data_IF_868392794852
#
_entry.id   IF_868392794852
#
_cell.length_a   1.000
_cell.length_b   1.000
_cell.length_c   1.000
_cell.angle_alpha   90.00
_cell.angle_beta   90.00
_cell.angle_gamma   90.00
#
_symmetry.space_group_name_H-M   'P 1'
#
loop_
_entity.id
_entity.type
_entity.pdbx_description
1 polymer ?
#
# COMPACT_ATOMS: atom_id res chain seq x y z
N UNK A 1 -8.95 9.50 -3.36
CA UNK A 1 -7.94 10.07 -2.46
C UNK A 1 -7.62 9.24 -1.22
N UNK A 2 -7.63 7.75 -1.43
CA UNK A 2 -7.23 6.89 -1.04
C UNK A 2 -7.06 5.68 -1.86
N UNK A 3 -8.05 5.05 -2.55
CA UNK A 3 -8.36 4.25 -3.69
C UNK A 3 -7.58 4.89 -5.31
N UNK A 4 -7.30 5.73 -4.93
CA UNK A 4 -6.52 6.53 -5.96
C UNK A 4 -5.11 6.56 -5.89
N UNK A 5 -4.61 6.57 -5.09
CA UNK A 5 -3.27 6.81 -4.63
C UNK A 5 -3.03 5.77 -4.40
N UNK A 6 -1.02 5.29 -5.06
CA UNK A 6 -0.45 4.32 -4.26
C UNK A 6 -0.67 3.64 -3.15
N UNK A 7 -0.38 2.56 -2.95
CA UNK A 7 -0.26 1.90 -1.92
C UNK A 7 0.88 2.73 -0.70
N UNK A 8 2.25 2.94 -1.27
CA UNK A 8 2.74 3.63 -0.26
C UNK A 8 2.92 4.97 0.05
N UNK A 9 1.93 5.83 -0.53
CA UNK A 9 1.26 7.05 -0.22
C UNK A 9 0.52 6.58 1.18
N UNK A 10 -0.48 5.90 0.53
CA UNK A 10 -1.21 5.08 1.86
C UNK A 10 -0.93 4.74 3.33
N UNK A 11 0.20 4.00 2.77
CA UNK A 11 1.33 3.45 3.72
C UNK A 11 1.86 4.39 4.89
N UNK A 12 2.42 5.03 4.33
CA UNK A 12 3.18 6.73 4.66
C UNK A 12 2.19 7.61 5.60
N UNK A 13 1.00 7.73 4.73
CA UNK A 13 0.05 9.09 5.47
C UNK A 13 -0.57 8.15 6.89
N UNK A 14 -1.00 6.62 6.57
CA UNK A 14 -1.17 5.96 8.04
C UNK A 14 -0.37 5.89 8.63
N UNK A 15 0.76 5.13 8.53
CA UNK A 15 2.31 5.13 9.63
C UNK A 15 2.20 7.12 10.12
N UNK A 16 1.87 8.03 9.38
CA UNK A 16 1.99 9.09 9.97
C UNK A 16 0.72 9.06 11.20
N UNK A 17 -0.07 9.20 10.43
CA UNK A 17 -0.93 9.39 12.03
C UNK A 17 -1.58 8.16 12.33
N UNK A 18 -0.86 7.14 12.27
CA UNK A 18 -0.25 6.10 13.70
C UNK A 18 0.54 6.11 14.82
N UNK A 19 1.71 7.24 14.25
CA UNK A 19 2.54 7.68 14.90
C UNK A 19 2.13 8.89 16.06
N UNK A 20 1.38 9.66 15.25
CA UNK A 20 0.70 10.87 15.52
C UNK A 20 -0.11 10.36 17.01
N UNK A 21 -0.81 9.56 16.82
CA UNK A 21 -2.03 8.53 17.54
C UNK A 21 -1.25 8.00 19.17
N UNK A 22 -0.12 7.70 18.31
CA UNK A 22 1.03 7.57 19.87
C UNK A 22 1.80 8.73 20.55
N UNK A 23 1.62 9.35 20.25
CA UNK A 23 1.83 10.52 21.28
C UNK A 23 1.41 10.76 22.38
N UNK A 24 1.73 11.37 23.76
CA UNK A 24 0.94 11.23 24.87
C UNK A 24 -0.05 12.65 24.69
N UNK A 25 -0.06 13.26 23.74
CA UNK A 25 -0.54 14.76 23.68
C UNK A 25 -2.14 14.68 24.17
N UNK A 26 -2.63 14.94 24.75
CA UNK A 26 -4.18 14.98 25.20
C UNK A 26 -5.25 15.64 23.95
N UNK A 27 -4.61 16.72 23.60
CA UNK A 27 -5.30 17.11 22.45
C UNK A 27 -5.27 16.43 20.64
N UNK A 28 -3.87 15.73 20.63
CA UNK A 28 -3.69 15.01 19.69
C UNK A 28 -4.79 13.82 19.92
N UNK A 29 -4.35 12.75 20.98
CA UNK A 29 -5.24 11.67 21.34
C UNK A 29 -6.66 12.14 21.23
N UNK A 30 -7.34 13.29 21.73
CA UNK A 30 -8.96 13.55 21.72
C UNK A 30 -8.97 13.50 20.23
N UNK A 31 -8.61 14.36 19.72
CA UNK A 31 -8.61 14.71 18.19
C UNK A 31 -8.71 13.99 17.15
N UNK A 32 -8.10 12.52 17.20
CA UNK A 32 -7.65 11.21 16.60
C UNK A 32 -8.43 10.41 16.99
N UNK A 33 -8.21 10.24 18.70
CA UNK A 33 -8.89 8.88 19.22
C UNK A 33 -10.59 9.04 19.80
N UNK A 34 -11.14 10.20 19.68
CA UNK A 34 -12.04 10.12 20.33
C UNK A 34 -13.28 10.37 19.71
N UNK A 35 -14.05 9.40 19.67
CA UNK A 35 -15.22 9.70 18.62
C UNK A 35 -16.83 10.49 19.00
N UNK A 36 -16.31 10.95 20.39
CA UNK A 36 -17.71 12.27 20.98
C UNK A 36 -17.35 13.55 21.09
N UNK A 37 -16.08 13.72 20.35
CA UNK A 37 -15.84 15.22 19.72
C UNK A 37 -16.64 15.99 19.25
N UNK A 38 -17.12 17.32 19.82
CA UNK A 38 -17.71 17.61 18.79
C UNK A 38 -17.17 18.71 18.04
N UNK A 39 -17.13 18.90 16.61
CA UNK A 39 -16.39 19.26 15.90
C UNK A 39 -17.06 20.39 15.55
N UNK A 40 -17.38 21.71 14.78
CA UNK A 40 -17.55 22.73 13.79
C UNK A 40 -17.95 21.73 12.75
N UNK A 41 -19.31 21.85 12.38
CA UNK A 41 -19.66 21.18 11.24
C UNK A 41 -18.96 21.45 9.89
N UNK A 42 -18.54 22.05 9.42
CA UNK A 42 -17.16 22.28 8.60
C UNK A 42 -15.61 21.62 8.39
N UNK A 43 -15.51 21.09 10.18
CA UNK A 43 -14.76 20.09 10.44
C UNK A 43 -14.64 18.71 9.91
N UNK A 44 -14.35 17.64 9.53
CA UNK A 44 -14.97 16.55 9.58
C UNK A 44 -13.62 15.89 10.22
N UNK A 45 -14.25 14.73 11.58
CA UNK A 45 -13.64 14.07 12.49
C UNK A 45 -12.60 13.01 11.50
N UNK A 46 -11.33 12.82 11.84
CA UNK A 46 -10.66 11.63 11.62
C UNK A 46 -11.74 10.16 11.64
N UNK A 47 -12.84 9.55 11.91
CA UNK A 47 -14.26 9.13 12.46
C UNK A 47 -15.11 9.14 10.77
N UNK A 48 -15.41 10.38 11.24
CA UNK A 48 -16.19 11.05 9.63
C UNK A 48 -15.56 10.58 8.26
N UNK A 49 -14.35 10.89 7.80
CA UNK A 49 -13.79 10.51 7.07
C UNK A 49 -12.84 9.04 6.45
N UNK A 50 -12.75 8.14 7.58
CA UNK A 50 -12.45 6.95 7.82
C UNK A 50 -14.23 6.66 7.33
N UNK A 51 -15.19 6.90 7.98
CA UNK A 51 -16.47 6.56 7.98
C UNK A 51 -16.81 6.73 6.15
N UNK A 52 -16.80 8.04 5.85
CA UNK A 52 -16.61 8.01 4.14
C UNK A 52 -15.59 7.20 3.32
N UNK A 53 -14.76 6.81 3.86
CA UNK A 53 -13.85 5.77 2.95
C UNK A 53 -14.52 4.66 2.70
N UNK A 54 -14.81 4.11 4.39
CA UNK A 54 -15.43 2.70 4.13
C UNK A 54 -16.53 2.36 3.41
N UNK A 55 -17.32 3.29 3.38
CA UNK A 55 -19.00 3.94 2.53
C UNK A 55 -18.31 3.24 1.29
N UNK A 56 -17.36 4.11 0.48
CA UNK A 56 -16.50 3.82 -0.93
C UNK A 56 -15.76 2.98 -1.08
N UNK A 57 -14.82 1.90 -0.23
CA UNK A 57 -14.48 0.66 -0.58
C UNK A 57 -15.71 -0.14 -0.14
N UNK A 58 -16.83 0.08 0.43
CA UNK A 58 -17.83 -1.14 0.50
C UNK A 58 -18.89 -1.23 -0.95
N UNK A 59 -18.98 0.26 -1.62
CA UNK A 59 -19.40 0.49 -2.54
C UNK A 59 -18.70 0.21 -4.10
N UNK A 60 -17.72 -0.38 -3.92
CA UNK A 60 -16.74 -0.85 -4.84
C UNK A 60 -16.40 -2.24 -4.97
N UNK A 61 -16.60 -2.79 -3.68
CA UNK A 61 -16.22 -4.11 -3.32
C UNK A 61 -17.75 -4.63 -4.26
N UNK A 62 -18.76 -4.15 -4.30
CA UNK A 62 -20.28 -4.48 -5.24
C UNK A 62 -20.10 -4.08 -6.46
N UNK A 63 -18.85 -3.60 -7.49
CA UNK A 63 -19.05 -3.36 -8.28
C UNK A 63 -17.87 -4.06 -8.79
N UNK A 64 -17.01 -4.69 -8.36
CA UNK A 64 -15.54 -5.85 -8.85
C UNK A 64 -16.25 -7.13 -8.37
N UNK A 65 -16.08 -8.07 -9.81
CA UNK A 65 -16.43 -9.56 -9.65
C UNK A 65 -15.30 -10.17 -9.12
N UNK A 66 -15.40 -11.25 -8.20
CA UNK A 66 -14.20 -11.83 -7.59
C UNK A 66 -13.35 -10.92 -6.24
N UNK A 67 -13.92 -9.93 -6.10
CA UNK A 67 -13.28 -8.95 -4.96
C UNK A 67 -12.73 -9.65 -3.66
N UNK A 68 -13.11 -10.64 -2.98
CA UNK A 68 -12.60 -11.06 -2.08
C UNK A 68 -11.39 -12.16 -2.47
N UNK A 69 -10.97 -12.48 -3.58
CA UNK A 69 -10.08 -13.52 -3.89
C UNK A 69 -8.83 -12.44 -4.14
N UNK A 70 -9.13 -11.18 -5.16
CA UNK A 70 -7.96 -10.36 -5.18
C UNK A 70 -7.93 -9.44 -3.98
N UNK A 71 -8.62 -9.44 -2.93
CA UNK A 71 -8.21 -8.91 -1.73
C UNK A 71 -7.42 -10.03 -0.70
N UNK A 72 -7.55 -11.47 -1.14
CA UNK A 72 -6.95 -12.32 -0.41
C UNK A 72 -5.79 -12.31 -1.39
N UNK A 73 -5.47 -12.08 -2.42
CA UNK A 73 -3.96 -12.07 -3.25
C UNK A 73 -3.13 -11.21 -2.89
N UNK A 74 -4.02 -9.98 -2.42
CA UNK A 74 -3.75 -8.55 -2.26
C UNK A 74 -2.66 -8.89 -0.89
N UNK A 75 -3.86 -8.93 0.04
CA UNK A 75 -2.92 -9.63 1.82
C UNK A 75 -1.86 -10.55 1.28
N UNK A 76 -1.51 -11.64 0.48
CA UNK A 76 -0.56 -12.48 0.26
C UNK A 76 0.75 -11.68 -0.34
N UNK A 77 0.39 -11.11 -1.43
CA UNK A 77 1.91 -10.14 -1.63
C UNK A 77 2.21 -9.31 -1.05
N UNK A 78 1.43 -8.41 -0.13
CA UNK A 78 2.35 -7.57 1.02
C UNK A 78 2.76 -8.58 1.96
N UNK A 79 2.27 -9.97 2.53
CA UNK A 79 2.47 -10.65 3.34
C UNK A 79 4.37 -11.27 3.23
N UNK A 80 4.56 -12.04 1.86
CA UNK A 80 5.54 -12.31 0.89
C UNK A 80 6.55 -11.39 0.80
N UNK A 81 5.89 -10.02 0.13
CA UNK A 81 7.63 -8.67 0.50
C UNK A 81 7.63 -8.22 1.81
N UNK A 82 7.01 -8.31 2.88
CA UNK A 82 7.61 -7.97 4.43
C UNK A 82 8.12 -9.07 4.46
N UNK A 83 8.17 -10.51 4.12
CA UNK A 83 8.81 -11.68 4.67
C UNK A 83 10.39 -11.86 3.89
N UNK A 84 10.32 -11.34 2.40
CA UNK A 84 11.56 -10.82 2.18
C UNK A 84 12.62 -9.65 2.48
N UNK A 85 11.42 -8.85 2.76
CA UNK A 85 12.50 -7.83 3.56
C UNK A 85 12.77 -8.01 4.51
N UNK A 86 12.22 -8.74 5.98
CA UNK A 86 13.16 -9.48 6.84
C UNK A 86 14.18 -10.33 6.67
N UNK A 87 14.01 -11.38 6.04
CA UNK A 87 15.06 -11.73 5.53
C UNK A 87 16.53 -11.50 5.38
N UNK A 88 16.48 -9.88 4.47
CA UNK A 88 17.55 -9.25 3.29
C UNK A 88 17.90 -8.65 4.69
N UNK A 89 17.02 -8.07 5.90
CA UNK A 89 17.63 -7.63 7.08
C UNK A 89 17.93 -8.49 8.15
N UNK A 90 18.18 -9.98 8.35
CA UNK A 90 18.70 -11.01 8.98
C UNK A 90 20.38 -10.93 8.52
N UNK A 91 20.35 -11.12 7.34
CA UNK A 91 21.43 -11.42 6.65
C UNK A 91 21.97 -10.04 6.35
N UNK A 92 22.02 -9.27 6.61
CA UNK A 92 22.92 -7.79 6.65
C UNK A 92 22.98 -7.44 8.04
N UNK A 93 22.57 -7.74 8.80
CA UNK A 93 23.12 -7.88 10.65
C UNK A 93 24.24 -8.96 10.59
N UNK A 94 23.76 -9.77 10.47
CA UNK A 94 24.97 -11.05 10.62
C UNK A 94 26.46 -10.74 9.93
N UNK A 95 26.20 -9.89 8.32
CA UNK A 95 26.87 -9.38 7.77
C UNK A 95 27.93 -8.02 8.24
N UNK A 96 27.22 -7.24 9.28
CA UNK A 96 27.56 -6.11 9.43
C UNK A 96 28.85 -6.09 11.23
N UNK A 97 28.24 -7.47 11.67
CA UNK A 97 29.22 -7.81 12.79
C UNK A 97 30.82 -7.98 12.73
N UNK A 98 31.02 -7.87 11.14
CA UNK A 98 32.41 -8.91 10.86
C UNK A 98 33.07 -8.52 9.76
N UNK A 99 32.48 -7.11 9.05
CA UNK A 99 33.96 -6.44 8.48
C UNK A 99 34.11 -4.90 8.70
N UNK A 100 35.47 -4.93 9.29
CA UNK A 100 36.51 -3.64 9.09
C UNK A 100 35.84 -2.76 7.95
N UNK A 101 36.61 -1.36 7.83
CA UNK A 101 36.39 -0.66 6.67
C UNK A 101 37.41 -1.03 5.57
N UNK A 102 37.61 -0.66 4.46
CA UNK A 102 38.00 -0.52 3.70
C UNK A 102 38.93 0.48 3.31
N UNK A 103 39.82 0.70 3.19
CA UNK A 103 40.66 2.05 2.42
C UNK A 103 40.45 2.61 1.48
N UNK A 104 40.44 4.11 1.39
CA UNK A 104 39.87 4.77 0.10
C UNK A 104 40.42 4.08 -1.00
N UNK A 105 40.23 3.81 -2.39
CA UNK A 105 40.85 3.58 -3.50
C UNK A 105 40.19 5.44 -4.50
N UNK A 106 40.89 5.71 -4.88
CA UNK A 106 40.50 6.74 -5.82
C UNK A 106 40.49 6.53 -6.90
N UNK A 107 39.40 7.81 -7.42
CA UNK A 107 38.01 7.99 -8.50
C UNK A 107 39.42 8.31 -9.74
N UNK A 108 38.51 7.11 -10.82
CA UNK A 108 38.83 7.49 -12.02
C UNK A 108 37.44 7.48 -12.53
N UNK A 109 37.85 8.49 -13.69
CA UNK A 109 37.01 9.21 -14.68
C UNK A 109 36.60 8.21 -15.97
N UNK A 110 34.95 8.29 -15.77
CA UNK A 110 34.34 7.39 -17.17
C UNK A 110 33.14 6.69 -17.05
N UNK A 111 32.18 7.93 -17.36
CA UNK A 111 30.84 7.78 -17.87
C UNK A 111 29.45 6.48 -17.18
N UNK A 112 28.51 7.07 -17.25
CA UNK A 112 27.27 7.73 -17.47
C UNK A 112 26.88 8.15 -16.27
N UNK A 113 26.12 9.49 -16.17
CA UNK A 113 24.87 10.03 -15.44
C UNK A 113 24.44 9.10 -14.23
N UNK A 114 24.59 9.15 -13.04
CA UNK A 114 23.84 9.11 -11.97
C UNK A 114 22.75 8.17 -12.53
N UNK A 115 22.64 6.89 -11.90
CA UNK A 115 21.32 6.34 -12.43
C UNK A 115 20.31 6.86 -10.84
N UNK A 116 19.48 7.33 -11.39
CA UNK A 116 18.31 8.55 -10.79
C UNK A 116 17.38 7.45 -9.89
N UNK A 117 16.85 6.83 -8.72
CA UNK A 117 16.36 6.36 -8.17
C UNK A 117 14.81 5.97 -8.41
N UNK A 118 14.28 6.89 -9.53
CA UNK A 118 13.33 6.90 -10.79
C UNK A 118 13.17 5.90 -11.06
N UNK A 119 14.56 5.45 -12.12
CA UNK A 119 14.64 4.66 -12.74
C UNK A 119 14.14 2.87 -12.06
N UNK A 120 14.08 2.64 -11.26
CA UNK A 120 13.16 1.17 -10.72
C UNK A 120 11.96 1.21 -10.81
N UNK A 121 10.89 2.47 -10.67
CA UNK A 121 9.57 2.62 -10.61
C UNK A 121 9.00 1.99 -12.14
N UNK A 122 9.18 2.07 -13.04
CA UNK A 122 8.39 1.77 -14.30
C UNK A 122 9.43 0.17 -14.89
N UNK A 123 10.25 -0.52 -14.68
CA UNK A 123 10.20 -1.61 -14.79
C UNK A 123 10.07 -3.38 -13.73
N UNK A 124 9.56 -2.38 -12.46
CA UNK A 124 9.08 -4.19 -11.43
C UNK A 124 7.54 -3.88 -11.56
N UNK A 125 7.11 -2.81 -11.75
CA UNK A 125 5.65 -2.82 -11.89
C UNK A 125 4.94 -4.00 -12.88
N UNK A 126 5.82 -3.98 -14.15
CA UNK A 126 5.04 -4.77 -15.37
C UNK A 126 5.23 -6.54 -15.34
N UNK A 127 6.13 -6.65 -14.29
CA UNK A 127 6.77 -7.94 -13.82
C UNK A 127 6.06 -8.90 -13.62
N UNK A 128 5.01 -8.35 -12.58
CA UNK A 128 3.72 -8.82 -11.99
C UNK A 128 2.61 -9.33 -13.00
N UNK A 129 2.18 -8.85 -13.71
CA UNK A 129 1.44 -9.48 -15.01
C UNK A 129 2.19 -10.22 -16.06
N UNK A 130 3.70 -10.14 -16.23
CA UNK A 130 4.64 -10.85 -17.24
C UNK A 130 4.61 -12.55 -16.95
N UNK A 131 4.35 -13.26 -15.31
CA UNK A 131 4.82 -14.09 -15.10
C UNK A 131 3.28 -15.79 -15.54
N UNK A 132 1.97 -15.26 -16.12
CA UNK A 132 1.70 -16.06 -15.99
C UNK A 132 0.99 -15.73 -17.79
N UNK A 133 1.66 -15.24 -18.78
CA UNK A 133 1.31 -15.32 -20.26
C UNK A 133 2.71 -15.87 -20.53
N UNK A 134 3.30 -17.42 -20.57
CA UNK A 134 3.86 -18.06 -21.58
C UNK A 134 2.99 -19.34 -22.18
N UNK A 135 1.97 -18.56 -22.85
CA UNK A 135 1.06 -19.64 -24.15
C UNK A 135 0.17 -18.69 -25.04
N UNK A 136 0.65 -18.71 -26.23
CA UNK A 136 -0.29 -18.13 -27.29
C UNK A 136 0.00 -17.02 -27.48
N UNK A 137 0.99 -16.23 -28.37
CA UNK A 137 0.78 -15.01 -29.14
C UNK A 137 -0.47 -15.15 -30.08
N UNK A 138 -1.89 -14.74 -30.12
CA UNK A 138 -2.42 -14.54 -30.68
C UNK A 138 -2.28 -13.30 -31.81
N UNK A 139 -1.68 -14.29 -32.72
CA UNK A 139 -2.34 -13.40 -34.17
C UNK A 139 -3.84 -12.64 -34.22
N UNK A 140 -3.61 -11.38 -35.06
CA UNK A 140 -4.84 -10.90 -35.30
C UNK A 140 -5.49 -11.80 -36.18
N UNK A 141 -7.06 -12.09 -36.19
CA UNK A 141 -7.65 -13.22 -36.45
C UNK A 141 -8.34 -12.20 -37.92
N UNK A 142 -8.28 -12.52 -39.03
CA UNK A 142 -9.08 -12.43 -40.30
C UNK A 142 -10.33 -13.02 -40.51
N UNK A 143 -11.37 -12.57 -40.28
CA UNK A 143 -12.55 -12.73 -40.63
C UNK A 143 -13.49 -13.23 -41.85
N UNK A 144 -13.26 -14.16 -42.31
CA UNK A 144 -13.64 -14.45 -43.52
C UNK A 144 -15.70 -13.64 -43.86
N UNK A 145 -15.66 -12.62 -44.77
CA UNK A 145 -17.29 -12.35 -44.74
C UNK A 145 -18.08 -13.33 -45.38
N UNK A 146 -19.07 -13.77 -45.03
CA UNK A 146 -20.25 -15.00 -45.88
C UNK A 146 -20.48 -14.87 -46.77
N UNK A 147 -20.62 -13.54 -47.50
CA UNK A 147 -20.54 -13.37 -48.74
C UNK A 147 -19.34 -13.65 -49.66
N UNK A 148 -18.44 -14.18 -49.53
CA UNK A 148 -17.42 -14.30 -50.29
C UNK A 148 -16.54 -13.40 -50.67
N UNK A 149 -16.93 -12.12 -50.91
CA UNK A 149 -15.99 -10.88 -51.39
C UNK A 149 -15.17 -10.45 -50.15
N UNK A 150 -14.20 -11.11 -49.60
CA UNK A 150 -12.86 -10.43 -48.34
C UNK A 150 -13.31 -10.71 -47.23
N UNK A 151 -12.17 -10.22 -46.73
CA UNK A 151 -11.85 -10.66 -45.09
C UNK A 151 -11.72 -8.88 -44.62
N UNK A 152 -12.52 -9.40 -43.79
CA UNK A 152 -12.49 -8.22 -42.78
C UNK A 152 -11.72 -8.43 -41.48
N UNK A 153 -10.74 -7.26 -41.17
CA UNK A 153 -9.96 -7.30 -40.00
C UNK A 153 -11.04 -6.38 -39.00
N UNK A 154 -11.21 -7.58 -38.13
CA UNK A 154 -11.68 -7.47 -37.30
C UNK A 154 -10.71 -7.09 -36.11
N UNK A 155 -10.16 -5.62 -35.82
CA UNK A 155 -9.71 -5.02 -34.22
C UNK A 155 -10.62 -5.81 -33.28
N UNK A 156 -10.81 -7.01 -32.37
CA UNK A 156 -11.37 -7.23 -31.29
C UNK A 156 -10.53 -6.28 -30.72
N UNK A 157 -11.25 -5.33 -29.73
CA UNK A 157 -10.38 -4.30 -28.94
C UNK A 157 -9.17 -4.88 -27.61
N UNK A 158 -8.07 -4.94 -28.34
CA UNK A 158 -7.38 -5.45 -27.69
C UNK A 158 -7.48 -5.16 -26.09
N UNK A 159 -7.69 -6.41 -25.08
CA UNK A 159 -7.54 -6.30 -23.63
C UNK A 159 -6.07 -4.99 -23.28
N UNK A 160 -5.46 -4.46 -24.46
CA UNK A 160 -4.52 -3.72 -23.82
C UNK A 160 -4.63 -2.14 -24.56
N UNK A 161 -5.99 -1.59 -24.25
CA UNK A 161 -6.43 -0.42 -24.37
C UNK A 161 -5.33 0.55 -23.27
N UNK A 162 -4.67 1.91 -23.33
CA UNK A 162 -4.62 2.68 -22.22
C UNK A 162 -5.23 3.07 -21.21
N UNK A 163 -6.77 3.08 -21.78
CA UNK A 163 -7.66 3.21 -20.54
C UNK A 163 -8.27 1.31 -19.91
N UNK A 164 -8.17 0.80 -20.94
CA UNK A 164 -7.86 -0.75 -19.73
C UNK A 164 -6.95 -0.75 -18.80
N UNK A 165 -5.44 -0.43 -19.31
CA UNK A 165 -4.39 -0.07 -18.09
C UNK A 165 -4.51 0.58 -17.27
N UNK A 166 -4.89 1.95 -16.95
CA UNK A 166 -5.11 2.74 -15.94
C UNK A 166 -6.19 2.13 -15.13
N UNK A 167 -7.61 1.55 -15.85
CA UNK A 167 -8.69 0.93 -14.96
C UNK A 167 -8.25 -0.04 -14.48
N UNK A 168 -7.09 -1.21 -14.43
CA UNK A 168 -6.74 -2.10 -14.08
C UNK A 168 -6.09 -1.59 -12.56
N UNK A 169 -4.88 -0.13 -13.05
CA UNK A 169 -4.06 0.33 -12.19
C UNK A 169 -5.11 0.84 -10.64
N UNK A 170 -6.35 1.43 -10.88
CA UNK A 170 -7.14 1.71 -10.35
C UNK A 170 -7.87 1.26 -9.60
N UNK A 171 -8.34 -0.07 -10.09
CA UNK A 171 -9.17 -1.29 -9.64
C UNK A 171 -7.92 -2.05 -8.54
N UNK A 172 -6.36 -2.14 -9.24
CA UNK A 172 -5.41 -2.79 -8.11
C UNK A 172 -5.42 -1.97 -6.57
N UNK A 173 -5.09 -0.51 -6.96
CA UNK A 173 -5.02 0.89 -6.08
C UNK A 173 -6.16 0.54 -5.06
N UNK A 174 -7.55 0.21 -5.20
CA UNK A 174 -8.28 0.25 -4.64
C UNK A 174 -8.58 -0.91 -4.08
N UNK A 175 -8.29 -2.18 -4.45
CA UNK A 175 -7.88 -3.58 -3.47
C UNK A 175 -7.01 -2.95 -2.74
N UNK A 176 -5.89 -3.34 -2.69
CA UNK A 176 -4.71 -2.46 -1.65
C UNK A 176 -5.18 -1.66 -1.09
N UNK A 177 -5.81 -0.73 -1.15
CA UNK A 177 -6.46 0.50 0.21
C UNK A 177 -7.65 -0.28 0.84
N UNK A 178 -8.05 -1.01 0.65
CA UNK A 178 -9.23 -2.20 1.08
C UNK A 178 -8.01 -2.47 2.43
N UNK A 179 -7.49 -3.16 1.57
CA UNK A 179 -6.35 -4.26 3.12
C UNK A 179 -5.40 -2.84 4.16
N UNK A 180 -5.40 -1.97 3.20
CA UNK A 180 -4.56 -0.79 4.45
C UNK A 180 -5.79 -0.16 5.24
N UNK A 181 -6.59 -0.28 4.41
CA UNK A 181 -7.09 0.85 6.05
C UNK A 181 -8.15 -0.34 6.73
N UNK A 182 -8.59 -1.86 6.29
CA UNK A 182 -8.61 -2.52 7.41
C UNK A 182 -7.59 -3.07 8.23
N UNK A 183 -6.30 -2.92 7.73
CA UNK A 183 -5.05 -3.25 8.79
C UNK A 183 -4.78 -1.90 9.22
N UNK A 184 -4.86 -0.82 9.16
CA UNK A 184 -5.04 0.65 9.81
C UNK A 184 -5.99 1.00 11.04
N UNK A 185 -7.23 0.40 10.75
CA UNK A 185 -8.13 0.58 11.34
C UNK A 185 -7.47 -0.28 12.74
N UNK A 186 -7.05 -1.97 12.26
CA UNK A 186 -6.78 -2.05 14.04
C UNK A 186 -6.01 -2.20 14.57
N UNK A 187 -5.03 -1.42 14.39
CA UNK A 187 -3.97 -0.69 14.51
C UNK A 187 -4.40 0.74 15.45
N UNK A 188 -5.20 1.16 15.10
CA UNK A 188 -5.40 2.57 15.31
C UNK A 188 -6.91 2.30 16.73
N UNK A 189 -7.33 1.16 16.80
CA UNK A 189 -8.18 0.18 17.24
C UNK A 189 -7.32 0.05 18.93
N UNK A 190 -6.09 -0.65 18.65
CA UNK A 190 -5.36 -0.87 19.35
C UNK A 190 -4.91 0.26 19.93
N UNK A 191 -4.05 1.35 19.41
CA UNK A 191 -3.69 2.32 20.30
C UNK A 191 -4.86 3.09 20.81
N UNK A 192 -6.17 3.39 20.29
CA UNK A 192 -6.78 3.79 21.51
C UNK A 192 -6.96 2.59 22.41
N UNK A 193 -7.29 1.57 22.92
CA UNK A 193 -6.98 0.98 23.67
C UNK A 193 -6.21 1.24 24.89
N UNK A 194 -4.74 0.73 24.09
CA UNK A 194 -3.68 1.13 25.07
C UNK A 194 -3.64 2.43 26.12
N UNK A 195 -4.30 3.81 25.32
CA UNK A 195 -4.48 5.22 25.72
C UNK A 195 -5.39 5.26 26.68
N UNK A 196 -6.57 3.99 25.98
CA UNK A 196 -7.47 3.92 27.48
C UNK A 196 -6.87 3.24 29.10
N UNK A 197 -6.18 2.41 28.76
CA UNK A 197 -5.78 1.48 30.02
C UNK A 197 -4.75 2.45 30.63
N UNK A 198 -4.04 3.45 29.54
CA UNK A 198 -2.98 4.38 30.38
C UNK A 198 -3.35 5.66 31.35
N UNK A 199 -4.74 5.77 30.49
CA UNK A 199 -5.77 6.93 31.67
C UNK A 199 -6.19 6.75 32.58
N UNK A 200 -6.49 5.30 32.92
CA UNK A 200 -7.00 4.74 33.87
C UNK A 200 -5.77 3.99 35.57
N UNK A 201 -4.45 4.81 34.40
CA UNK A 201 -3.80 4.57 35.88
C UNK A 201 -2.60 5.42 35.72
N UNK A 202 -2.98 6.70 35.94
CA UNK A 202 -2.06 8.02 35.93
C UNK A 202 -0.48 7.91 36.52
N UNK A 203 -0.50 6.71 37.35
CA UNK A 203 0.93 6.37 38.09
C UNK A 203 1.33 5.42 37.50
N UNK A 204 1.16 4.91 36.17
CA UNK A 204 1.63 3.91 35.14
C UNK A 204 2.80 4.48 35.01
N UNK A 205 2.88 5.69 34.71
CA UNK A 205 4.58 6.83 34.35
C UNK A 205 5.23 7.05 35.38
N UNK A 206 4.75 7.36 36.52
CA UNK A 206 5.57 7.24 37.69
C UNK A 206 6.47 5.72 38.01
N UNK A 207 6.15 4.91 37.83
CA UNK A 207 6.38 3.69 38.19
C UNK A 207 7.64 3.34 37.20
N UNK A 208 7.70 3.37 35.87
CA UNK A 208 9.07 3.65 35.05
C UNK A 208 10.28 4.61 35.21
N UNK A 209 9.68 5.33 36.09
CA UNK A 209 11.48 6.15 36.53
C UNK A 209 11.74 5.77 37.74
N UNK A 210 10.83 4.64 38.84
CA UNK A 210 11.50 3.88 39.62
C UNK A 210 12.61 3.40 39.22
N UNK A 211 13.66 3.33 40.06
CA UNK A 211 14.75 2.03 39.98
C UNK A 211 14.35 0.62 40.32
N UNK A 212 14.58 -0.69 39.38
CA UNK A 212 14.16 -1.80 40.12
C UNK A 212 15.60 -1.67 41.20
N UNK A 213 14.43 -2.07 42.63
CA UNK A 213 15.27 -2.43 43.86
C UNK A 213 15.54 -4.24 43.66
#
# INVERSE_FOLDING_TARGET
MMMQNDVYTNLHLTGLISRLACYPQPLLRSFLLNPSLVFQPTVRSLFQVLGSLKQKVDSYSYSVDNYEDLVEQSKRFLFTRIQHMQESNTVRSYSRSLNQCPPIVEIQRGEPRRRSLTSYLFRKSSSFLRQRENALSKEPVLESISDGHGYRYVSKPAPFSLEGEIESIKAKNAILCAVVLEEFLKELAAIAQEHSIVQLNPEFWDDIDAPWD
#
